data_IF_706246896247
#
_entry.id   IF_706246896247
#
_cell.length_a   1.000
_cell.length_b   1.000
_cell.length_c   1.000
_cell.angle_alpha   90.00
_cell.angle_beta   90.00
_cell.angle_gamma   90.00
#
_symmetry.space_group_name_H-M   'P 1'
#
loop_
_entity.id
_entity.type
_entity.pdbx_description
1 polymer ?
#
# COMPACT_ATOMS: atom_id res chain seq x y z
N UNK A 1 9.18 1.18 -30.70
CA UNK A 1 8.28 1.32 -29.89
C UNK A 1 8.03 1.91 -28.55
N UNK A 2 9.42 2.46 -27.81
CA UNK A 2 9.62 3.39 -26.84
C UNK A 2 8.81 4.65 -27.06
N UNK A 3 8.46 5.51 -27.70
CA UNK A 3 8.23 6.63 -28.25
C UNK A 3 6.46 6.52 -27.96
N UNK A 4 6.34 5.17 -27.62
CA UNK A 4 4.38 5.20 -27.07
C UNK A 4 4.68 5.02 -25.74
N UNK A 5 5.65 4.61 -24.84
CA UNK A 5 6.15 4.62 -23.22
C UNK A 5 5.39 5.89 -22.27
N UNK A 6 4.39 5.27 -21.77
CA UNK A 6 3.70 6.26 -20.76
C UNK A 6 3.74 5.76 -19.54
N UNK A 7 5.16 5.23 -19.00
CA UNK A 7 5.14 5.00 -17.83
C UNK A 7 5.84 5.87 -17.14
N UNK A 8 6.65 7.12 -18.03
CA UNK A 8 6.98 7.84 -17.12
C UNK A 8 5.53 9.34 -16.99
N UNK A 9 4.92 9.05 -17.49
CA UNK A 9 3.62 9.62 -17.61
C UNK A 9 2.54 9.22 -15.96
N UNK A 10 2.48 8.34 -16.25
CA UNK A 10 1.53 7.48 -15.13
C UNK A 10 2.50 7.15 -13.62
N UNK A 11 3.84 7.56 -13.86
CA UNK A 11 4.52 6.62 -12.25
C UNK A 11 4.67 7.96 -11.39
N UNK A 12 3.71 9.45 -11.69
CA UNK A 12 3.92 10.57 -10.51
C UNK A 12 2.54 10.07 -9.99
N UNK A 13 1.64 9.24 -10.54
CA UNK A 13 0.49 9.49 -9.88
C UNK A 13 0.32 7.83 -9.24
N UNK A 14 1.18 7.31 -9.18
CA UNK A 14 1.26 5.78 -8.10
C UNK A 14 1.69 6.08 -7.10
N UNK A 15 1.53 4.86 -6.67
CA UNK A 15 2.58 4.76 -5.18
C UNK A 15 4.01 3.97 -5.60
N UNK A 16 4.95 3.91 -5.38
CA UNK A 16 6.56 3.70 -5.39
C UNK A 16 6.02 2.28 -5.84
N UNK A 17 5.61 1.24 -4.91
CA UNK A 17 5.52 -0.06 -5.52
C UNK A 17 4.84 -0.40 -6.10
N UNK A 18 3.88 0.19 -6.94
CA UNK A 18 2.76 -0.28 -8.18
C UNK A 18 3.68 0.44 -9.40
N UNK A 19 4.74 1.05 -9.45
CA UNK A 19 6.11 0.91 -10.42
C UNK A 19 6.71 -0.01 -10.37
N UNK A 20 7.19 -0.75 -9.65
CA UNK A 20 8.13 -2.36 -9.98
C UNK A 20 7.21 -3.25 -11.15
N UNK A 21 6.40 -3.32 -10.86
CA UNK A 21 5.36 -4.10 -11.85
C UNK A 21 5.63 -3.94 -13.58
N UNK A 22 5.90 -2.29 -13.70
CA UNK A 22 5.80 -1.88 -14.85
C UNK A 22 6.63 -1.31 -15.31
N UNK A 23 8.06 -1.73 -14.43
CA UNK A 23 9.48 -1.54 -14.73
C UNK A 23 9.80 -3.10 -15.25
N UNK A 24 9.29 -4.20 -14.45
CA UNK A 24 9.69 -5.50 -14.83
C UNK A 24 8.46 -5.41 -16.81
N UNK A 25 7.71 -5.52 -16.79
CA UNK A 25 6.72 -5.18 -17.80
C UNK A 25 7.93 -4.82 -18.76
N UNK A 26 8.96 -3.49 -18.70
CA UNK A 26 9.82 -2.78 -19.90
C UNK A 26 10.71 -4.18 -19.91
N UNK A 27 11.04 -4.37 -18.70
CA UNK A 27 12.37 -4.95 -18.65
C UNK A 27 12.14 -6.56 -19.55
N UNK A 28 11.06 -7.56 -19.42
CA UNK A 28 10.67 -8.57 -20.00
C UNK A 28 10.25 -8.10 -21.51
N UNK A 29 9.78 -6.72 -22.02
CA UNK A 29 9.74 -6.45 -23.62
C UNK A 29 10.95 -5.78 -24.11
N UNK A 30 11.85 -5.87 -23.36
CA UNK A 30 13.35 -5.41 -23.69
C UNK A 30 13.34 -3.78 -24.94
N UNK A 31 12.27 -3.12 -23.90
CA UNK A 31 12.30 -2.02 -24.74
C UNK A 31 13.16 -0.74 -24.57
N UNK A 32 13.86 -1.32 -23.62
CA UNK A 32 15.48 -0.15 -22.83
C UNK A 32 16.45 -1.41 -22.38
N UNK A 33 17.62 -0.61 -22.19
CA UNK A 33 18.87 -1.31 -21.87
C UNK A 33 18.27 -1.56 -20.63
N UNK A 34 18.75 -3.57 -19.64
CA UNK A 34 18.33 -4.09 -18.86
C UNK A 34 19.40 -2.69 -17.98
N UNK A 35 20.25 -2.68 -18.12
CA UNK A 35 21.20 -1.78 -17.13
C UNK A 35 20.68 -0.21 -16.48
N UNK A 36 19.88 0.52 -17.89
CA UNK A 36 18.88 1.90 -17.35
C UNK A 36 18.09 0.96 -16.43
N UNK A 37 17.43 0.21 -16.99
CA UNK A 37 15.76 -0.34 -16.19
C UNK A 37 16.51 -0.74 -14.53
N UNK A 38 17.25 -1.43 -14.80
CA UNK A 38 17.90 -1.86 -13.07
C UNK A 38 18.62 -0.64 -12.17
N UNK A 39 19.32 0.52 -13.19
CA UNK A 39 19.59 1.46 -11.97
C UNK A 39 18.22 1.98 -11.84
N UNK A 40 17.28 2.36 -12.22
CA UNK A 40 15.91 2.76 -12.12
C UNK A 40 15.22 1.95 -10.91
N UNK A 41 15.46 1.07 -10.87
CA UNK A 41 14.57 0.18 -10.17
C UNK A 41 15.64 0.44 -8.40
N UNK A 42 16.88 0.80 -8.37
CA UNK A 42 17.54 0.36 -7.44
C UNK A 42 17.16 2.54 -6.89
N UNK A 43 17.32 3.12 -8.08
CA UNK A 43 16.87 4.79 -7.64
C UNK A 43 15.53 4.61 -6.67
N UNK A 44 14.52 3.31 -7.04
CA UNK A 44 12.94 3.41 -6.81
C UNK A 44 13.04 3.16 -5.38
N UNK A 45 13.82 1.50 -5.25
CA UNK A 45 14.13 0.56 -4.17
C UNK A 45 14.98 1.49 -3.25
N UNK A 46 16.29 2.31 -3.12
CA UNK A 46 16.47 3.60 -2.39
C UNK A 46 15.57 4.44 -1.46
N UNK A 47 14.65 4.86 -1.44
CA UNK A 47 13.38 5.32 -0.77
C UNK A 47 12.19 4.39 -0.16
N UNK A 48 12.44 3.36 -0.25
CA UNK A 48 11.49 1.66 0.31
C UNK A 48 12.71 1.20 1.15
N UNK A 49 12.25 -0.26 1.85
CA UNK A 49 12.64 -0.56 3.06
C UNK A 49 12.88 -2.44 2.39
N UNK A 50 12.77 -2.34 0.84
CA UNK A 50 12.90 -3.36 0.47
C UNK A 50 14.73 -3.90 -0.03
N UNK A 51 14.99 -3.83 1.11
CA UNK A 51 16.92 -3.90 1.31
C UNK A 51 16.47 -5.27 0.64
N UNK A 52 16.64 -5.84 1.02
CA UNK A 52 16.34 -7.51 0.24
C UNK A 52 16.66 -7.59 -1.16
N UNK A 53 15.30 -6.88 -1.70
CA UNK A 53 15.59 -6.67 -3.24
C UNK A 53 16.30 -6.21 -3.78
N UNK A 54 17.02 -4.52 -3.43
CA UNK A 54 18.03 -3.46 -3.84
C UNK A 54 19.29 -4.40 -3.55
N UNK A 55 19.41 -5.15 -2.84
CA UNK A 55 20.73 -6.02 -3.10
C UNK A 55 20.91 -7.04 -3.92
N UNK A 56 19.60 -7.77 -4.26
CA UNK A 56 19.64 -8.71 -5.04
C UNK A 56 19.96 -7.53 -6.69
N UNK A 57 18.82 -6.84 -7.09
CA UNK A 57 18.83 -6.14 -8.08
C UNK A 57 20.31 -5.61 -8.23
N UNK A 58 21.65 -5.43 -6.99
CA UNK A 58 22.96 -4.65 -6.97
C UNK A 58 23.75 -5.96 -7.65
N UNK A 59 23.43 -6.86 -7.11
CA UNK A 59 24.56 -7.73 -7.39
C UNK A 59 23.87 -8.38 -8.79
N UNK A 60 23.12 -7.80 -9.27
CA UNK A 60 22.09 -8.73 -10.91
C UNK A 60 22.80 -7.72 -11.48
N UNK A 61 23.11 -6.33 -11.52
CA UNK A 61 23.83 -5.27 -12.04
C UNK A 61 24.96 -5.28 -12.55
N UNK A 62 25.62 -5.37 -11.27
CA UNK A 62 27.37 -5.57 -11.51
C UNK A 62 27.89 -6.99 -11.55
N UNK A 63 26.98 -8.04 -11.39
CA UNK A 63 27.69 -9.06 -11.99
C UNK A 63 28.26 -10.02 -10.51
N UNK A 64 28.22 -9.29 -9.24
CA UNK A 64 28.84 -9.15 -8.33
C UNK A 64 28.03 -10.12 -7.00
N UNK A 65 28.81 -10.54 -6.02
CA UNK A 65 28.26 -11.31 -5.29
C UNK A 65 28.33 -10.28 -3.88
N UNK A 66 29.62 -8.95 -3.97
CA UNK A 66 29.66 -7.98 -3.23
C UNK A 66 28.77 -6.99 -3.09
N UNK A 67 27.95 -6.95 -1.68
CA UNK A 67 27.25 -5.91 -1.64
C UNK A 67 27.29 -4.74 -0.45
N UNK A 68 27.61 -3.09 -0.93
CA UNK A 68 28.18 -2.36 -0.16
C UNK A 68 27.67 -2.55 0.59
N UNK A 69 28.32 -2.26 1.85
CA UNK A 69 28.30 -1.99 3.48
C UNK A 69 26.79 -1.43 4.06
N UNK A 70 26.78 -0.11 3.32
CA UNK A 70 25.42 0.88 3.03
C UNK A 70 24.23 0.08 3.16
N UNK A 71 24.43 -0.57 2.23
CA UNK A 71 23.01 -1.50 2.76
C UNK A 71 23.06 -2.64 3.39
N UNK A 72 23.77 -3.08 3.87
CA UNK A 72 23.89 -4.00 4.95
C UNK A 72 23.50 -3.49 6.17
N UNK A 73 24.08 -2.41 6.57
CA UNK A 73 23.51 -1.38 7.85
C UNK A 73 22.18 -0.71 7.69
N UNK A 74 22.11 -0.52 6.55
CA UNK A 74 20.27 -0.76 6.06
C UNK A 74 19.57 -1.63 6.65
N UNK A 75 19.74 -2.58 6.40
CA UNK A 75 18.88 -4.28 6.54
C UNK A 75 18.95 -4.11 8.30
N UNK A 76 20.17 -4.12 9.06
CA UNK A 76 20.35 -4.29 9.97
C UNK A 76 18.93 -3.06 10.88
N UNK A 77 19.43 -1.56 10.49
CA UNK A 77 18.41 -1.06 10.77
C UNK A 77 16.86 -1.23 10.60
N UNK A 78 16.45 -1.41 9.72
CA UNK A 78 15.18 -2.11 9.26
C UNK A 78 14.87 -3.37 9.68
N UNK A 79 15.20 -4.34 9.61
CA UNK A 79 15.27 -5.11 10.65
C UNK A 79 14.75 -4.84 12.19
N UNK A 80 15.88 -4.55 12.71
CA UNK A 80 15.75 -3.57 14.13
C UNK A 80 14.68 -3.04 14.56
N UNK A 81 13.94 -1.75 13.73
CA UNK A 81 12.73 -1.02 13.57
C UNK A 81 11.65 -1.98 13.51
N UNK A 82 11.65 -2.85 12.76
CA UNK A 82 10.96 -4.10 12.33
C UNK A 82 10.06 -4.91 13.78
N UNK A 83 11.56 -5.40 14.19
CA UNK A 83 11.23 -5.96 15.82
C UNK A 83 10.61 -4.86 16.76
N UNK A 84 11.00 -3.78 16.71
CA UNK A 84 10.31 -2.67 17.62
C UNK A 84 9.08 -2.49 17.24
N UNK A 85 8.61 -2.16 16.59
CA UNK A 85 7.19 -2.28 15.63
C UNK A 85 6.42 -3.15 16.26
N UNK A 86 6.97 -4.59 15.88
CA UNK A 86 6.02 -5.82 15.90
C UNK A 86 6.22 -6.25 17.36
N UNK A 87 6.78 -5.92 18.64
CA UNK A 87 6.81 -5.87 19.76
C UNK A 87 5.62 -4.62 20.26
N UNK A 88 5.79 -3.74 19.71
CA UNK A 88 5.10 -2.49 20.12
C UNK A 88 3.45 -2.83 19.91
N UNK A 89 3.01 -3.20 18.63
CA UNK A 89 1.76 -4.05 17.97
C UNK A 89 1.40 -5.42 18.27
N UNK A 90 2.74 -6.04 19.66
CA UNK A 90 1.81 -7.59 19.17
C UNK A 90 0.54 -7.76 20.50
N UNK A 91 0.41 -6.65 21.29
CA UNK A 91 -0.72 -6.80 22.67
C UNK A 91 -1.92 -6.70 21.86
N UNK A 92 -1.76 -5.67 20.50
CA UNK A 92 -2.85 -5.33 19.76
C UNK A 92 -3.08 -7.02 18.28
N UNK A 93 -2.10 -7.04 18.18
CA UNK A 93 -2.43 -8.38 17.26
C UNK A 93 -2.51 -9.83 17.79
N UNK A 94 -2.10 -10.13 19.05
CA UNK A 94 -2.76 -10.85 20.24
C UNK A 94 -4.42 -10.68 20.08
N UNK A 95 -4.79 -9.39 20.36
CA UNK A 95 -6.32 -9.51 20.53
C UNK A 95 -7.11 -9.45 19.11
N UNK A 96 -6.44 -9.23 17.55
CA UNK A 96 -7.26 -9.36 16.63
C UNK A 96 -7.01 -10.92 16.35
N UNK A 97 -5.93 -11.82 16.86
CA UNK A 97 -5.91 -13.18 16.49
C UNK A 97 -7.27 -13.72 17.56
N UNK A 98 -7.20 -13.37 18.40
CA UNK A 98 -8.68 -14.13 19.29
C UNK A 98 -10.44 -13.85 18.83
N UNK A 99 -10.32 -14.72 17.69
CA UNK A 99 -12.08 -14.81 17.32
C UNK A 99 -13.12 -13.99 18.40
N UNK A 100 -13.00 -14.78 19.61
CA UNK A 100 -13.96 -14.50 20.64
C UNK A 100 -13.81 -12.69 20.89
N UNK A 101 -12.51 -12.21 21.23
CA UNK A 101 -12.12 -11.22 21.80
C UNK A 101 -12.80 -9.99 20.06
N UNK A 102 -12.73 -10.60 18.87
CA UNK A 102 -12.72 -9.55 18.23
C UNK A 102 -14.75 -10.08 18.02
N UNK A 103 -15.13 -10.67 18.40
CA UNK A 103 -16.69 -11.05 18.63
C UNK A 103 -17.70 -10.25 19.66
N UNK A 104 -16.47 -9.13 20.52
CA UNK A 104 -17.07 -8.62 21.48
C UNK A 104 -16.97 -6.95 20.73
N UNK A 105 -16.34 -6.60 19.88
CA UNK A 105 -16.12 -5.75 18.97
C UNK A 105 -17.67 -4.79 18.21
N UNK A 106 -18.02 -3.81 19.43
CA UNK A 106 -18.95 -3.44 18.43
C UNK A 106 -18.79 -2.53 17.48
N UNK A 107 -20.50 -2.07 16.63
CA UNK A 107 -20.43 -0.99 15.74
C UNK A 107 -19.73 0.13 16.32
N UNK A 108 -19.63 0.39 17.53
CA UNK A 108 -19.53 1.97 17.80
C UNK A 108 -18.15 1.71 18.51
N UNK A 109 -16.83 2.54 17.56
CA UNK A 109 -15.65 2.97 17.53
C UNK A 109 -15.45 2.99 19.01
N UNK A 110 -15.85 4.11 19.59
CA UNK A 110 -15.56 4.64 21.01
C UNK A 110 -15.38 3.75 22.01
N UNK A 111 -16.79 2.63 21.96
CA UNK A 111 -17.00 1.27 23.10
C UNK A 111 -15.54 0.82 22.27
N UNK A 112 -15.24 0.33 21.37
CA UNK A 112 -14.57 -0.62 21.77
C UNK A 112 -12.90 -0.21 22.07
N UNK A 113 -12.66 1.42 21.89
CA UNK A 113 -11.56 1.89 22.75
C UNK A 113 -11.56 2.17 23.88
N UNK A 114 -12.70 2.18 24.67
CA UNK A 114 -12.77 2.08 26.04
C UNK A 114 -12.65 0.50 26.32
N UNK A 115 -13.30 -0.54 25.70
CA UNK A 115 -13.19 -1.96 26.53
C UNK A 115 -11.86 -2.06 26.09
N UNK A 116 -11.09 -1.90 25.19
CA UNK A 116 -9.72 -2.19 24.74
C UNK A 116 -8.58 -1.47 25.54
N UNK A 117 -8.79 -0.36 26.29
CA UNK A 117 -7.82 0.14 27.39
C UNK A 117 -8.34 -0.61 28.41
N UNK A 118 -9.42 -0.64 28.92
CA UNK A 118 -9.80 -1.17 30.23
C UNK A 118 -9.71 -2.60 30.48
N UNK A 119 -9.76 -3.35 29.67
CA UNK A 119 -9.42 -5.09 29.44
C UNK A 119 -8.09 -5.29 29.12
N UNK A 120 -7.88 -4.79 28.36
CA UNK A 120 -6.65 -5.35 27.24
C UNK A 120 -5.14 -4.33 27.48
N UNK A 121 -5.25 -3.73 27.79
CA UNK A 121 -4.49 -2.48 28.28
C UNK A 121 -3.81 -1.43 26.89
N UNK A 122 -4.93 -1.93 26.06
CA UNK A 122 -4.70 -1.38 24.31
C UNK A 122 -5.03 -0.15 24.32
N UNK A 123 -4.11 1.27 24.56
CA UNK A 123 -4.42 2.62 24.20
C UNK A 123 -3.97 3.09 22.69
N UNK A 124 -4.62 3.86 22.12
CA UNK A 124 -4.68 4.76 20.98
C UNK A 124 -3.15 4.63 20.66
N UNK A 125 -1.95 4.89 20.95
CA UNK A 125 -0.03 4.60 21.06
C UNK A 125 -0.49 2.83 20.17
N UNK A 126 -0.67 1.92 20.71
CA UNK A 126 -0.65 0.84 20.25
C UNK A 126 -1.48 0.56 18.66
N UNK A 127 -2.75 1.30 18.72
CA UNK A 127 -3.45 1.58 17.74
C UNK A 127 -2.66 2.00 16.21
N UNK A 128 -2.20 3.44 16.59
CA UNK A 128 -1.01 3.70 15.75
C UNK A 128 0.43 3.40 15.86
N UNK A 129 0.70 2.63 16.76
CA UNK A 129 1.48 1.37 16.43
C UNK A 129 1.57 0.10 15.11
N UNK A 130 -0.05 -0.55 15.82
CA UNK A 130 -0.44 -0.80 14.15
C UNK A 130 -0.04 -0.62 12.94
N UNK A 131 -0.86 0.65 13.10
CA UNK A 131 -0.52 1.34 11.62
C UNK A 131 0.62 1.41 11.23
N UNK A 132 1.97 1.96 11.86
CA UNK A 132 3.11 2.36 11.90
C UNK A 132 3.90 0.78 11.06
N UNK A 133 3.38 -0.38 11.77
CA UNK A 133 3.95 -1.65 11.78
C UNK A 133 3.06 -2.04 10.33
N UNK A 134 2.12 -1.84 9.54
CA UNK A 134 1.57 -2.26 8.67
C UNK A 134 2.20 -1.64 7.56
N UNK A 135 2.11 -0.28 7.74
CA UNK A 135 2.96 0.84 6.84
C UNK A 135 4.54 0.27 6.76
N UNK A 136 4.98 -0.16 7.25
CA UNK A 136 6.53 -0.95 7.69
C UNK A 136 6.51 -2.16 6.64
N UNK A 137 5.74 -3.18 7.17
CA UNK A 137 4.67 -4.18 6.19
C UNK A 137 5.11 -4.08 4.45
N UNK A 138 4.32 -3.11 4.10
CA UNK A 138 4.33 -2.44 3.22
C UNK A 138 5.44 -2.25 2.46
N UNK A 139 5.71 -1.29 3.30
CA UNK A 139 7.67 -0.67 2.83
C UNK A 139 8.30 -1.49 2.70
N UNK A 140 8.45 -2.87 3.46
CA UNK A 140 9.56 -4.36 2.98
C UNK A 140 8.72 -5.02 2.18
N UNK A 141 7.65 -4.94 1.48
CA UNK A 141 7.34 -5.57 0.37
C UNK A 141 6.34 -7.08 1.25
N UNK A 142 6.13 -7.00 2.19
CA UNK A 142 5.01 -7.72 2.80
C UNK A 142 3.39 -7.36 2.97
N UNK A 143 3.15 -7.57 1.23
CA UNK A 143 1.55 -7.24 0.91
C UNK A 143 0.72 -7.51 1.79
N UNK A 144 0.45 -8.65 2.00
CA UNK A 144 -0.47 -9.62 2.49
C UNK A 144 -0.46 -9.50 4.06
N UNK A 145 0.20 -9.20 4.60
CA UNK A 145 0.24 -8.78 6.24
C UNK A 145 -0.36 -7.24 5.92
N UNK A 146 0.26 -6.44 5.21
CA UNK A 146 -0.20 -5.30 5.56
C UNK A 146 -1.48 -4.90 5.19
N UNK A 147 -2.52 -5.62 4.46
CA UNK A 147 -3.11 -5.23 3.79
C UNK A 147 -4.51 -5.73 5.21
N UNK A 148 -4.10 -6.85 5.96
CA UNK A 148 -4.79 -7.06 6.74
C UNK A 148 -4.69 -6.38 8.22
N UNK A 149 -3.61 -5.74 8.38
CA UNK A 149 -3.32 -5.25 9.51
C UNK A 149 -3.42 -3.35 9.09
N UNK A 150 -3.57 -3.11 7.97
CA UNK A 150 -4.54 -1.83 7.80
C UNK A 150 -5.79 -2.06 7.47
N UNK A 151 -7.11 -3.41 7.21
CA UNK A 151 -8.20 -3.51 7.37
C UNK A 151 -8.33 -3.96 8.89
N UNK A 152 -7.76 -4.19 9.88
CA UNK A 152 -8.23 -3.99 11.06
C UNK A 152 -7.77 -2.75 11.67
N UNK A 153 -6.56 -1.62 11.48
CA UNK A 153 -6.61 -0.35 12.18
C UNK A 153 -7.90 0.34 11.65
N UNK A 154 -8.55 0.24 9.99
CA UNK A 154 -9.52 1.05 10.17
C UNK A 154 -10.75 0.61 11.05
N UNK A 155 -11.19 -0.66 11.37
CA UNK A 155 -12.14 -1.15 12.09
C UNK A 155 -11.91 -0.18 13.41
N UNK A 156 -10.88 -0.25 14.27
CA UNK A 156 -10.51 0.51 15.16
C UNK A 156 -10.12 2.12 15.68
N UNK A 157 -9.88 2.47 14.32
CA UNK A 157 -9.42 3.95 14.10
C UNK A 157 -10.47 4.42 14.02
N UNK A 158 -10.76 5.61 14.95
CA UNK A 158 -11.01 6.91 14.95
C UNK A 158 -10.81 8.35 14.28
N UNK A 159 -9.67 7.97 13.60
CA UNK A 159 -9.27 8.78 12.73
C UNK A 159 -9.83 8.67 11.28
N UNK A 160 -10.32 9.41 10.81
CA UNK A 160 -10.68 9.94 9.49
C UNK A 160 -9.41 10.01 8.89
N UNK A 161 -8.36 10.70 8.92
CA UNK A 161 -7.34 10.95 7.51
C UNK A 161 -6.59 9.57 7.95
N UNK A 162 -6.25 9.33 8.56
CA UNK A 162 -5.54 8.19 8.74
C UNK A 162 -6.28 6.34 8.22
N UNK A 163 -7.47 6.61 8.48
CA UNK A 163 -8.54 5.78 7.80
C UNK A 163 -8.40 5.63 6.40
N UNK A 164 -8.08 7.16 5.59
CA UNK A 164 -8.38 6.86 4.28
C UNK A 164 -6.96 6.68 3.90
N UNK A 165 -6.01 7.14 4.56
CA UNK A 165 -4.39 6.97 4.15
C UNK A 165 -4.08 5.25 4.09
N UNK A 166 -5.09 4.25 5.13
CA UNK A 166 -4.89 3.32 5.40
C UNK A 166 -6.06 2.05 4.26
N UNK A 167 -6.60 2.60 3.90
CA UNK A 167 -7.82 2.52 2.53
C UNK A 167 -6.52 2.43 1.20
N UNK A 168 -6.23 3.64 1.00
CA UNK A 168 -5.06 3.53 -0.26
C UNK A 168 -3.98 2.73 0.11
N UNK A 169 -3.33 2.76 1.04
CA UNK A 169 -2.55 1.26 1.34
C UNK A 169 -2.98 -0.02 1.48
N UNK A 170 -4.20 -0.29 1.73
CA UNK A 170 -4.63 -1.82 1.54
C UNK A 170 -5.00 -2.20 0.09
N UNK A 171 -5.61 -0.86 -0.66
CA UNK A 171 -5.89 -0.93 -2.24
C UNK A 171 -4.35 -1.22 -2.78
N UNK A 172 -3.22 -0.78 -2.76
CA UNK A 172 -1.99 -0.68 -3.40
C UNK A 172 -1.45 -2.28 -2.71
N UNK A 173 -2.13 -3.02 -1.41
CA UNK A 173 -1.50 -4.25 -0.98
C UNK A 173 -2.00 -4.87 -2.34
N UNK A 174 -3.45 -5.13 -2.45
CA UNK A 174 -4.52 -6.25 -2.76
C UNK A 174 -3.87 -5.72 -4.35
N UNK A 175 -3.84 -4.92 -5.06
CA UNK A 175 -3.02 -4.86 -6.34
C UNK A 175 -2.20 -5.29 -6.64
N UNK A 176 -1.00 -5.49 -5.75
CA UNK A 176 0.47 -5.64 -5.48
C UNK A 176 0.26 -7.15 -5.67
N UNK A 177 -0.55 -7.73 -4.87
CA UNK A 177 -1.39 -9.38 -4.45
C UNK A 177 -1.80 -10.14 -5.57
N UNK A 178 -2.37 -9.01 -6.58
CA UNK A 178 -3.26 -9.51 -7.85
C UNK A 178 -4.73 -9.96 -7.13
N UNK A 179 -5.59 -9.04 -6.07
CA UNK A 179 -6.65 -10.01 -5.67
C UNK A 179 -7.83 -8.86 -6.17
N UNK A 180 -8.20 -9.14 -7.36
CA UNK A 180 -8.99 -8.16 -8.33
C UNK A 180 -10.05 -7.47 -7.80
N UNK A 181 -10.58 -9.00 -7.26
CA UNK A 181 -12.25 -8.94 -6.32
C UNK A 181 -12.25 -7.95 -5.14
N UNK A 182 -11.08 -8.14 -4.33
CA UNK A 182 -11.26 -7.72 -3.04
C UNK A 182 -10.48 -5.84 -3.31
N UNK A 183 -9.77 -5.98 -4.36
CA UNK A 183 -9.20 -4.45 -4.45
C UNK A 183 -10.54 -3.88 -5.61
N UNK A 184 -11.19 -4.59 -6.44
CA UNK A 184 -12.93 -3.49 -6.84
C UNK A 184 -13.17 -3.74 -5.52
N UNK A 185 -13.96 -3.85 -4.88
CA UNK A 185 -14.48 -3.99 -3.45
C UNK A 185 -13.92 -2.92 -2.73
N UNK A 186 -12.75 -2.66 -2.84
CA UNK A 186 -11.73 -1.03 -1.87
C UNK A 186 -11.95 -0.59 -3.05
N UNK A 187 -11.96 -0.07 -3.93
CA UNK A 187 -11.74 0.65 -4.73
C UNK A 187 -13.06 1.34 -4.73
N UNK A 188 -14.65 0.70 -4.81
CA UNK A 188 -15.55 1.18 -4.50
C UNK A 188 -15.89 1.99 -3.45
N UNK A 189 -15.23 1.48 -2.05
CA UNK A 189 -15.24 2.18 -1.28
C UNK A 189 -14.65 3.36 -0.98
N UNK A 190 -13.38 3.33 -1.49
CA UNK A 190 -12.69 4.70 -1.97
C UNK A 190 -13.47 5.75 -2.46
N UNK A 191 -13.91 4.96 -3.50
CA UNK A 191 -14.83 6.20 -4.89
C UNK A 191 -15.80 6.70 -3.55
N UNK A 192 -16.39 6.04 -2.88
CA UNK A 192 -17.44 6.47 -1.97
C UNK A 192 -17.16 7.54 -0.78
N UNK A 193 -16.34 6.88 -0.22
CA UNK A 193 -15.50 8.12 0.56
C UNK A 193 -14.77 9.54 -0.17
N UNK A 194 -14.43 9.73 -0.98
CA UNK A 194 -13.70 10.52 -1.66
C UNK A 194 -14.75 11.82 -2.87
N UNK A 195 -16.43 10.51 -3.08
CA UNK A 195 -17.40 11.52 -3.19
C UNK A 195 -18.03 11.80 -2.16
N UNK A 196 -17.81 11.44 -0.73
CA UNK A 196 -18.76 11.90 0.57
C UNK A 196 -18.09 12.36 1.05
N UNK A 197 -16.84 12.81 1.43
CA UNK A 197 -15.90 14.36 1.83
C UNK A 197 -15.80 14.79 1.20
N UNK A 198 -16.81 15.93 1.81
CA UNK A 198 -16.24 17.34 1.66
C UNK A 198 -14.43 17.82 1.83
N UNK A 199 -13.73 17.59 1.31
CA UNK A 199 -12.54 17.39 0.94
C UNK A 199 -12.23 19.30 1.57
N UNK A 200 -11.57 19.16 2.70
CA UNK A 200 -11.39 20.90 2.92
C UNK A 200 -10.44 21.60 2.05
N UNK A 201 -9.76 20.86 1.07
CA UNK A 201 -8.96 21.37 -0.32
C UNK A 201 -9.70 20.92 -1.76
N UNK A 202 -10.33 21.89 -2.31
CA UNK A 202 -10.44 21.25 -3.94
C UNK A 202 -9.30 20.44 -4.56
N UNK A 203 -8.12 21.08 -4.60
CA UNK A 203 -7.11 20.29 -5.10
C UNK A 203 -6.82 19.06 -4.71
N UNK A 204 -6.75 18.79 -3.46
CA UNK A 204 -6.58 17.06 -3.09
C UNK A 204 -7.88 16.16 -3.54
N UNK A 205 -9.13 16.57 -3.69
CA UNK A 205 -10.27 16.25 -4.31
C UNK A 205 -9.83 15.44 -5.65
N UNK A 206 -9.57 16.63 -6.66
CA UNK A 206 -9.08 16.65 -7.72
C UNK A 206 -7.97 15.47 -7.87
N UNK A 207 -6.70 15.77 -7.17
CA UNK A 207 -5.73 14.91 -7.11
C UNK A 207 -6.03 13.27 -6.79
N UNK A 208 -6.87 13.24 -5.81
CA UNK A 208 -7.18 11.88 -5.26
C UNK A 208 -7.93 10.64 -6.47
N UNK A 209 -8.97 11.94 -7.36
CA UNK A 209 -9.92 11.65 -8.30
C UNK A 209 -8.94 10.65 -9.45
N UNK A 210 -7.48 11.75 -9.73
CA UNK A 210 -6.70 11.48 -10.80
C UNK A 210 -5.51 10.39 -10.39
N UNK A 211 -6.25 9.92 -9.13
CA UNK A 211 -4.98 8.78 -8.67
C UNK A 211 -6.15 7.60 -8.71
N UNK A 212 -7.16 7.58 -8.32
CA UNK A 212 -8.55 7.00 -8.47
C UNK A 212 -8.09 6.00 -9.87
N UNK A 213 -8.35 6.88 -10.84
CA UNK A 213 -8.70 6.87 -12.18
C UNK A 213 -7.29 6.39 -12.76
N UNK A 214 -5.88 6.44 -12.10
CA UNK A 214 -4.63 6.21 -12.67
C UNK A 214 -5.05 4.11 -11.79
N UNK A 215 -4.77 4.24 -10.76
CA UNK A 215 -4.91 2.55 -9.89
C UNK A 215 -6.27 1.71 -10.32
N UNK A 216 -7.35 2.41 -10.92
CA UNK A 216 -8.65 1.81 -10.96
C UNK A 216 -8.31 0.96 -12.39
N UNK A 217 -7.35 1.73 -13.45
CA UNK A 217 -6.89 0.75 -14.62
C UNK A 217 -6.12 -0.04 -14.71
N UNK A 218 -5.72 -0.57 -13.40
CA UNK A 218 -4.96 -1.70 -12.55
C UNK A 218 -6.10 -3.01 -12.53
N UNK A 219 -7.10 -2.62 -12.01
CA UNK A 219 -8.01 -3.28 -11.05
C UNK A 219 -8.87 -3.87 -12.70
N UNK A 220 -9.37 -2.78 -12.96
CA UNK A 220 -10.64 -3.30 -14.54
C UNK A 220 -9.78 -3.67 -15.76
N UNK A 221 -8.24 -3.45 -15.94
CA UNK A 221 -7.88 -4.27 -17.05
C UNK A 221 -8.03 -5.86 -16.88
N UNK A 222 -7.33 -6.49 -15.41
CA UNK A 222 -7.25 -7.76 -14.79
C UNK A 222 -9.15 -8.19 -14.55
N UNK A 223 -9.99 -7.57 -13.90
CA UNK A 223 -11.32 -8.14 -13.54
C UNK A 223 -12.10 -8.25 -14.84
N UNK A 224 -13.31 -9.36 -14.57
CA UNK A 224 -14.10 -9.98 -16.01
C UNK A 224 -15.02 -9.14 -16.37
N UNK A 225 -15.84 -8.15 -15.24
CA UNK A 225 -16.20 -7.19 -15.33
C UNK A 225 -15.78 -5.74 -15.86
N UNK A 226 -14.45 -5.51 -15.85
CA UNK A 226 -13.94 -4.07 -15.26
C UNK A 226 -14.15 -3.36 -16.99
N UNK A 227 -14.54 -3.97 -18.06
CA UNK A 227 -14.26 -3.22 -18.99
C UNK A 227 -15.86 -2.04 -19.05
N UNK A 228 -17.13 -2.58 -18.17
CA UNK A 228 -18.24 -1.94 -18.27
C UNK A 228 -17.65 -0.77 -17.29
N UNK A 229 -17.02 -1.33 -16.05
CA UNK A 229 -17.13 -0.38 -15.05
C UNK A 229 -16.00 0.98 -15.56
N UNK A 230 -14.99 0.57 -16.51
CA UNK A 230 -14.76 1.57 -16.99
C UNK A 230 -15.16 2.68 -17.86
N UNK A 231 -15.47 2.42 -18.21
CA UNK A 231 -16.90 3.52 -19.63
C UNK A 231 -17.95 3.78 -18.28
N UNK A 232 -18.45 3.35 -17.13
CA UNK A 232 -19.19 3.87 -16.54
C UNK A 232 -18.31 5.38 -15.23
N UNK A 233 -17.22 4.90 -15.13
CA UNK A 233 -16.59 5.73 -13.99
C UNK A 233 -15.59 6.64 -15.18
N UNK A 234 -15.05 6.77 -16.18
CA UNK A 234 -14.50 7.39 -17.28
C UNK A 234 -15.54 8.66 -17.37
N UNK A 235 -16.89 8.40 -18.19
CA UNK A 235 -17.60 9.17 -18.47
C UNK A 235 -18.92 9.95 -17.32
N UNK A 236 -18.25 9.38 -15.67
CA UNK A 236 -18.84 10.80 -15.21
C UNK A 236 -18.44 11.72 -15.13
N UNK A 237 -19.19 13.00 -15.41
CA UNK A 237 -18.77 14.35 -15.03
C UNK A 237 -17.49 14.86 -14.39
N UNK A 238 -17.76 14.16 -13.18
CA UNK A 238 -16.67 14.19 -11.90
C UNK A 238 -15.15 14.31 -11.89
N UNK A 239 -14.98 13.16 -13.35
CA UNK A 239 -13.76 12.54 -13.58
C UNK A 239 -13.74 13.06 -14.98
N UNK A 240 -14.08 13.51 -16.37
CA UNK A 240 -14.36 13.94 -17.40
C UNK A 240 -13.58 15.16 -17.49
#
# INVERSE_FOLDING_TARGET
MAKYDLTQRIAPNLDRHLVFPLLEFLQERQLYPEEQILKSKIELLNKTNMVDYAMDIHKSLYRTDDVPQDMVERRAEVVARLKALEEAAAPLLAFVQNANAVQELRTDKHYNLQMLHDRYQIGPEQIDALYQYAKFQFECGNYSGAADYLYQYRALSTNSERSHSALWGKLAAEILMQNWDIAFEEHNRLKEIIESKSFSSPLNLVQSRIWLMHWSLFIFFNHDNGRTHIIDLFNQEKYA
#
